data_IF_014925602549
#
_entry.id   IF_014925602549
#
_cell.length_a   1.000
_cell.length_b   1.000
_cell.length_c   1.000
_cell.angle_alpha   90.00
_cell.angle_beta   90.00
_cell.angle_gamma   90.00
#
_symmetry.space_group_name_H-M   'P 1'
#
loop_
_entity.id
_entity.type
_entity.pdbx_description
1 polymer ?
#
# COMPACT_ATOMS: atom_id res chain seq x y z
N UNK A 1 18.26 5.19 -16.94
CA UNK A 1 17.06 5.83 -16.26
C UNK A 1 18.39 6.24 -14.61
N UNK A 2 19.01 6.90 -14.33
CA UNK A 2 20.01 6.68 -13.41
C UNK A 2 19.73 8.13 -12.80
N UNK A 3 18.96 9.47 -13.04
CA UNK A 3 18.70 10.21 -12.13
C UNK A 3 17.43 10.15 -11.21
N UNK A 4 17.05 10.11 -10.18
CA UNK A 4 16.09 9.84 -9.35
C UNK A 4 15.52 11.62 -8.49
N UNK A 5 14.65 11.79 -8.22
CA UNK A 5 14.64 12.99 -7.59
C UNK A 5 13.74 12.65 -6.47
N UNK A 6 13.72 12.94 -5.08
CA UNK A 6 12.85 12.56 -4.18
C UNK A 6 12.27 13.70 -3.46
N UNK A 7 10.98 13.84 -3.54
CA UNK A 7 10.51 15.21 -2.62
C UNK A 7 9.74 15.13 -1.41
N UNK A 8 10.41 15.42 -0.51
CA UNK A 8 9.90 15.22 0.97
C UNK A 8 11.40 14.24 1.47
N UNK A 9 12.06 15.15 2.52
CA UNK A 9 12.93 14.43 3.17
C UNK A 9 12.68 14.02 4.71
N UNK A 10 11.36 13.56 4.78
CA UNK A 10 10.78 12.87 6.14
C UNK A 10 10.99 11.69 6.20
N UNK A 11 10.12 10.90 7.30
CA UNK A 11 10.24 9.62 7.55
C UNK A 11 10.02 8.56 6.11
N UNK A 12 9.60 8.62 5.14
CA UNK A 12 9.08 8.30 4.16
C UNK A 12 10.31 8.55 3.25
N UNK A 13 10.67 9.49 2.88
CA UNK A 13 11.96 9.91 2.20
C UNK A 13 12.93 9.95 2.22
N UNK A 14 13.14 9.71 4.11
CA UNK A 14 14.68 8.69 4.03
C UNK A 14 14.98 7.29 3.59
N UNK A 15 13.46 6.48 4.03
CA UNK A 15 13.24 5.44 4.10
C UNK A 15 13.56 5.12 2.29
N UNK A 16 13.03 5.96 1.52
CA UNK A 16 12.62 6.05 -0.15
C UNK A 16 14.60 6.59 -0.58
N UNK A 17 15.12 7.32 0.14
CA UNK A 17 16.69 7.50 -0.28
C UNK A 17 17.24 6.17 -0.01
N UNK A 18 17.47 5.15 1.37
CA UNK A 18 17.58 4.40 1.49
C UNK A 18 17.68 2.96 0.28
N UNK A 19 16.64 3.11 -0.25
CA UNK A 19 16.46 2.20 -1.03
C UNK A 19 16.74 2.20 -2.37
N UNK A 20 16.55 3.64 -2.90
CA UNK A 20 17.35 4.81 -3.77
C UNK A 20 18.87 4.19 -3.82
N UNK A 21 20.07 4.21 -3.10
CA UNK A 21 20.96 3.80 -2.66
C UNK A 21 21.53 2.71 -2.74
N UNK A 22 20.58 1.75 -2.68
CA UNK A 22 20.73 0.17 -3.23
C UNK A 22 21.62 -0.18 -4.19
N UNK A 23 20.72 0.69 -5.62
CA UNK A 23 20.55 0.38 -7.02
C UNK A 23 21.57 1.03 -7.01
N UNK A 24 22.88 0.33 -8.22
CA UNK A 24 23.91 0.86 -8.33
C UNK A 24 24.03 1.25 -9.46
N UNK A 25 22.54 1.35 -10.45
CA UNK A 25 22.43 2.12 -11.64
C UNK A 25 22.01 2.86 -11.69
N UNK A 26 21.84 3.48 -10.36
CA UNK A 26 21.31 5.39 -9.95
C UNK A 26 22.75 5.84 -9.66
N UNK A 27 23.15 6.69 -10.71
CA UNK A 27 24.63 7.58 -10.34
C UNK A 27 23.86 8.84 -10.12
N UNK A 28 22.74 9.07 -9.61
CA UNK A 28 22.09 10.96 -9.18
C UNK A 28 20.98 11.10 -8.79
N UNK A 29 20.96 11.27 -6.94
CA UNK A 29 19.77 11.49 -6.44
C UNK A 29 19.64 12.92 -6.00
N UNK A 30 18.51 13.49 -6.02
CA UNK A 30 18.20 14.84 -5.06
C UNK A 30 17.14 14.71 -4.29
N UNK A 31 17.27 15.19 -3.14
CA UNK A 31 16.59 15.13 -2.67
C UNK A 31 16.17 16.25 -2.00
N UNK A 32 15.33 16.81 -1.92
CA UNK A 32 14.65 18.20 -1.80
C UNK A 32 13.28 18.28 -0.42
N UNK A 33 13.34 19.28 0.48
CA UNK A 33 12.67 19.28 1.75
C UNK A 33 12.47 20.69 2.17
N UNK A 34 11.88 21.55 2.73
CA UNK A 34 11.45 22.59 2.90
C UNK A 34 11.61 22.71 4.29
N UNK A 35 11.68 22.12 4.90
CA UNK A 35 12.96 21.58 6.45
C UNK A 35 14.25 21.57 6.18
N UNK A 36 15.19 22.07 6.58
CA UNK A 36 16.54 22.06 6.64
C UNK A 36 16.69 20.79 7.69
N UNK A 37 16.17 20.89 9.01
CA UNK A 37 16.69 19.80 9.72
C UNK A 37 16.14 18.54 9.00
N UNK A 38 15.25 18.43 8.31
CA UNK A 38 14.93 17.22 7.20
C UNK A 38 16.13 16.68 6.20
N UNK A 39 16.85 17.09 5.67
CA UNK A 39 17.74 17.54 4.65
C UNK A 39 18.77 16.75 5.17
N UNK A 40 19.42 17.73 6.73
CA UNK A 40 20.52 17.14 7.89
C UNK A 40 20.08 15.82 8.04
N UNK A 41 19.31 15.37 8.37
CA UNK A 41 19.00 13.97 8.78
C UNK A 41 19.62 12.78 7.66
N UNK A 42 18.54 13.03 6.35
CA UNK A 42 18.85 12.85 5.13
C UNK A 42 20.64 12.80 5.06
N UNK A 43 21.18 13.45 5.08
CA UNK A 43 22.46 13.66 4.71
C UNK A 43 23.49 12.51 5.65
N UNK A 44 22.92 12.50 7.19
CA UNK A 44 23.58 11.70 8.09
C UNK A 44 23.00 10.15 7.81
N UNK A 45 21.94 9.79 6.88
CA UNK A 45 21.38 8.29 6.42
C UNK A 45 21.75 8.19 5.19
N UNK A 46 22.73 9.37 4.59
CA UNK A 46 23.39 8.95 2.79
C UNK A 46 24.53 8.48 3.42
N UNK A 47 25.49 8.78 4.48
CA UNK A 47 26.69 8.84 4.91
C UNK A 47 27.52 8.79 3.93
N UNK A 48 27.49 10.24 3.51
CA UNK A 48 28.40 10.87 2.42
C UNK A 48 28.69 10.13 1.03
N UNK A 49 27.48 9.42 0.49
CA UNK A 49 27.27 8.85 -0.78
C UNK A 49 27.23 10.11 -1.69
N UNK A 50 28.27 9.91 -2.27
CA UNK A 50 28.90 11.53 -3.12
C UNK A 50 27.55 11.24 -4.18
N UNK A 51 26.38 10.34 -4.88
CA UNK A 51 25.65 10.61 -5.68
C UNK A 51 24.09 11.13 -5.13
N UNK A 52 24.00 11.56 -3.65
CA UNK A 52 23.66 12.50 -3.52
C UNK A 52 23.14 14.06 -3.45
N UNK A 53 22.65 15.13 -3.66
CA UNK A 53 22.37 16.52 -3.17
C UNK A 53 21.29 16.53 -2.80
N UNK A 54 21.71 17.58 -1.81
CA UNK A 54 20.16 18.22 -1.04
C UNK A 54 20.12 19.22 -1.41
N UNK A 55 18.88 19.99 -1.22
CA UNK A 55 18.51 21.22 -1.93
C UNK A 55 17.50 21.29 -1.26
N UNK A 56 17.06 23.00 -0.52
CA UNK A 56 15.90 23.31 -0.47
C UNK A 56 14.62 23.60 -1.74
N UNK A 57 13.59 23.24 -1.03
CA UNK A 57 12.56 23.28 -2.17
C UNK A 57 12.61 24.42 -2.82
N UNK A 58 12.57 25.88 -2.38
CA UNK A 58 12.75 27.05 -3.11
C UNK A 58 14.01 27.49 -4.13
N UNK A 59 15.30 26.60 -3.73
CA UNK A 59 16.28 26.95 -4.51
C UNK A 59 16.36 25.52 -5.86
N UNK A 60 15.61 24.93 -6.05
CA UNK A 60 15.80 24.04 -6.78
C UNK A 60 15.30 24.25 -7.53
N UNK A 61 15.80 24.12 -9.09
CA UNK A 61 15.70 24.64 -10.42
C UNK A 61 14.89 23.20 -10.95
N UNK A 62 14.29 22.60 -11.53
CA UNK A 62 13.14 21.43 -12.24
C UNK A 62 13.84 21.67 -13.71
N UNK A 63 14.60 20.44 -13.50
CA UNK A 63 15.32 19.59 -14.04
C UNK A 63 15.02 18.02 -14.66
N UNK A 64 15.35 17.69 -16.24
CA UNK A 64 14.99 16.40 -16.23
C UNK A 64 15.73 15.49 -15.71
N UNK A 65 14.48 14.33 -14.81
CA UNK A 65 14.91 13.20 -14.17
C UNK A 65 14.02 12.55 -14.52
N UNK A 66 14.79 10.80 -14.75
CA UNK A 66 14.37 9.45 -14.70
C UNK A 66 12.69 9.39 -13.99
N UNK A 67 13.10 9.58 -12.66
CA UNK A 67 12.61 8.54 -11.60
C UNK A 67 11.92 10.16 -10.86
N UNK A 68 10.65 10.16 -10.42
CA UNK A 68 10.59 10.96 -9.26
C UNK A 68 10.10 10.21 -8.00
N UNK A 69 10.06 10.54 -6.91
CA UNK A 69 9.78 9.75 -5.70
C UNK A 69 8.62 11.15 -4.52
N UNK A 70 7.35 11.38 -4.61
CA UNK A 70 6.83 12.06 -3.74
C UNK A 70 6.48 11.46 -2.45
N UNK A 71 7.13 12.47 -1.36
CA UNK A 71 7.19 11.60 -0.04
C UNK A 71 6.90 12.51 0.87
N UNK A 72 5.99 13.75 0.18
CA UNK A 72 5.21 14.68 0.88
C UNK A 72 4.35 14.14 1.78
N UNK A 73 3.83 15.34 2.71
CA UNK A 73 2.55 14.24 3.21
C UNK A 73 1.24 15.01 2.17
N UNK A 74 -0.03 14.28 2.75
CA UNK A 74 -1.11 14.53 1.73
C UNK A 74 -1.53 16.33 1.84
N UNK A 75 -1.64 16.81 2.52
CA UNK A 75 -2.12 18.14 2.33
C UNK A 75 -1.05 19.15 1.88
N UNK A 76 0.16 18.56 1.77
CA UNK A 76 1.30 19.91 1.29
C UNK A 76 1.85 19.32 -0.33
N UNK A 77 0.85 17.99 -1.06
CA UNK A 77 1.36 17.49 -2.05
C UNK A 77 1.19 18.40 -3.26
N UNK A 78 0.64 19.46 -3.36
CA UNK A 78 0.31 20.73 -5.00
C UNK A 78 1.16 21.20 -5.57
N UNK A 79 2.67 21.63 -4.40
CA UNK A 79 3.65 22.54 -4.66
C UNK A 79 4.39 20.75 -5.16
N UNK A 80 4.95 19.25 -4.54
CA UNK A 80 5.25 18.48 -4.87
C UNK A 80 4.71 18.01 -6.23
N UNK A 81 3.52 18.30 -6.35
CA UNK A 81 2.96 17.64 -8.01
C UNK A 81 3.43 18.53 -8.91
N UNK A 82 3.29 20.10 -8.56
CA UNK A 82 3.87 21.00 -9.67
C UNK A 82 5.30 20.91 -10.28
N UNK A 83 6.20 20.96 -8.80
CA UNK A 83 7.82 20.17 -9.23
C UNK A 83 7.56 19.01 -10.13
N UNK A 84 7.19 17.91 -9.65
CA UNK A 84 7.45 16.86 -10.21
C UNK A 84 7.26 17.04 -11.99
N UNK A 85 5.82 17.74 -12.17
CA UNK A 85 5.46 17.61 -13.33
C UNK A 85 6.17 18.70 -14.60
N UNK A 86 7.21 19.66 -13.86
CA UNK A 86 8.12 20.33 -14.09
C UNK A 86 9.30 19.50 -14.56
N UNK A 87 9.84 18.47 -14.32
CA UNK A 87 11.13 17.38 -14.80
C UNK A 87 11.20 16.66 -15.47
N UNK A 88 9.90 16.73 -16.11
CA UNK A 88 9.96 15.76 -17.24
C UNK A 88 10.33 14.42 -17.17
N UNK A 89 9.67 13.51 -15.76
CA UNK A 89 10.19 12.44 -15.43
C UNK A 89 9.30 11.39 -16.85
N UNK A 90 9.98 10.57 -16.45
CA UNK A 90 9.31 9.28 -17.46
C UNK A 90 8.71 8.30 -16.48
N UNK A 91 9.29 8.33 -14.32
CA UNK A 91 8.25 7.88 -13.37
C UNK A 91 8.20 8.52 -12.64
N UNK A 92 7.07 8.38 -12.11
CA UNK A 92 6.29 9.39 -10.63
C UNK A 92 5.77 8.18 -9.51
N UNK A 93 6.39 8.49 -8.73
CA UNK A 93 5.51 7.06 -7.47
C UNK A 93 5.17 8.30 -6.77
N UNK A 94 4.19 8.43 -5.90
CA UNK A 94 3.52 9.02 -4.69
C UNK A 94 2.85 7.80 -4.02
N UNK A 95 3.38 8.83 -2.64
CA UNK A 95 3.29 7.95 -1.42
C UNK A 95 1.63 8.53 -1.11
N UNK A 96 1.14 7.39 -0.49
CA UNK A 96 0.06 7.09 0.09
C UNK A 96 -0.25 7.56 1.51
N UNK A 97 -1.99 8.45 1.78
CA UNK A 97 -3.10 8.37 1.15
C UNK A 97 -2.50 9.34 -0.36
N UNK A 98 -3.75 9.59 -1.26
CA UNK A 98 -3.22 10.73 -2.14
C UNK A 98 -3.66 11.72 -1.66
N UNK A 99 -4.56 11.98 -0.90
CA UNK A 99 -5.43 13.49 -0.73
C UNK A 99 -6.44 13.22 1.06
N UNK A 100 -6.43 13.91 1.33
CA UNK A 100 -6.98 13.67 2.73
C UNK A 100 -8.52 14.16 2.47
N UNK A 101 -9.35 14.18 1.07
CA UNK A 101 -10.89 13.75 1.07
C UNK A 101 -10.46 13.19 -0.88
N UNK A 102 -11.87 12.66 -1.04
CA UNK A 102 -11.87 11.87 -2.03
C UNK A 102 -11.89 12.61 -3.52
N UNK A 103 -11.99 13.43 -3.26
CA UNK A 103 -12.24 14.89 -4.39
C UNK A 103 -10.89 15.29 -4.60
N UNK A 104 -10.25 15.29 -3.72
CA UNK A 104 -8.76 15.77 -3.82
C UNK A 104 -8.26 14.57 -4.29
N UNK A 105 -7.83 13.45 -4.03
CA UNK A 105 -7.67 12.01 -5.19
C UNK A 105 -8.27 12.00 -6.20
N UNK A 106 -9.49 12.43 -7.05
CA UNK A 106 -9.59 12.64 -7.88
C UNK A 106 -8.89 13.58 -9.19
N UNK A 107 -9.29 14.68 -8.41
CA UNK A 107 -8.67 15.73 -8.67
C UNK A 107 -6.82 15.65 -9.72
N UNK A 108 -6.03 14.73 -8.30
CA UNK A 108 -4.70 14.81 -8.39
C UNK A 108 -5.01 13.69 -9.86
N UNK A 109 -5.49 12.73 -9.32
CA UNK A 109 -5.47 11.81 -10.69
C UNK A 109 -5.73 12.15 -12.28
N UNK A 110 -6.66 13.16 -12.06
CA UNK A 110 -7.46 13.92 -13.35
C UNK A 110 -6.10 14.30 -13.91
N UNK A 111 -5.61 15.76 -12.90
CA UNK A 111 -3.87 16.26 -13.27
C UNK A 111 -3.06 14.88 -13.45
N UNK A 112 -2.59 14.67 -12.96
CA UNK A 112 -1.23 13.38 -13.26
C UNK A 112 -1.62 12.31 -14.71
N UNK A 113 -3.07 12.32 -15.45
CA UNK A 113 -3.83 11.85 -16.37
C UNK A 113 -3.13 12.42 -17.54
N UNK A 114 -3.52 14.01 -17.39
CA UNK A 114 -3.31 14.68 -18.75
C UNK A 114 -1.59 14.69 -18.87
N UNK A 115 -0.58 13.96 -18.54
CA UNK A 115 0.74 13.81 -18.52
C UNK A 115 0.89 12.65 -19.16
N UNK A 116 2.14 12.29 -20.39
CA UNK A 116 2.38 11.18 -20.99
C UNK A 116 3.04 10.74 -19.67
N UNK A 117 3.58 10.85 -18.49
CA UNK A 117 4.81 9.96 -17.86
C UNK A 117 3.63 8.66 -17.15
N UNK A 118 4.48 7.90 -16.87
CA UNK A 118 4.13 6.82 -16.37
C UNK A 118 4.17 7.30 -14.12
N UNK A 119 2.64 7.30 -13.61
CA UNK A 119 2.49 7.70 -12.32
C UNK A 119 1.90 6.35 -11.57
N UNK A 120 2.87 6.09 -10.21
CA UNK A 120 2.30 5.05 -9.47
C UNK A 120 1.81 5.22 -8.33
N UNK A 121 1.24 4.20 -7.42
CA UNK A 121 0.82 5.05 -5.88
C UNK A 121 1.50 3.67 -5.30
N UNK A 122 2.12 4.34 -4.23
CA UNK A 122 2.96 3.23 -3.09
C UNK A 122 2.39 2.62 -2.38
N UNK A 123 1.54 1.68 -2.96
CA UNK A 123 0.78 0.71 -2.46
C UNK A 123 1.35 -0.54 -2.06
N UNK A 124 2.60 -1.11 -1.39
CA UNK A 124 3.56 -1.30 -1.39
C UNK A 124 3.29 -3.21 -1.51
N UNK A 125 2.08 -3.22 -0.78
CA UNK A 125 2.19 -4.89 -0.02
C UNK A 125 2.48 -6.00 -1.64
N UNK A 126 2.24 -4.97 -2.46
CA UNK A 126 2.22 -5.72 -4.32
C UNK A 126 3.89 -5.64 -4.38
N UNK A 127 4.71 -5.65 -3.66
CA UNK A 127 6.20 -6.22 -4.29
C UNK A 127 6.71 -6.85 -2.75
N UNK A 128 5.59 -7.14 -2.37
CA UNK A 128 6.30 -8.14 -0.68
C UNK A 128 5.95 -9.91 -1.32
N UNK A 129 7.20 -10.10 -1.66
CA UNK A 129 7.60 -11.57 -2.11
C UNK A 129 6.18 -12.59 -1.42
N UNK A 130 6.16 -13.17 -0.30
CA UNK A 130 5.39 -13.82 -0.23
C UNK A 130 3.92 -13.54 -0.29
N UNK A 131 3.80 -11.80 -0.74
CA UNK A 131 2.06 -11.81 -1.05
C UNK A 131 2.23 -11.94 -2.53
N UNK A 132 3.22 -12.06 -3.68
CA UNK A 132 2.94 -11.95 -5.03
C UNK A 132 2.67 -13.72 -5.25
N UNK A 133 3.39 -14.92 -4.10
CA UNK A 133 3.07 -16.03 -4.41
C UNK A 133 1.78 -16.44 -3.63
N UNK A 134 1.34 -15.77 -2.90
CA UNK A 134 -0.06 -15.98 -2.11
C UNK A 134 -0.84 -15.88 -3.48
N UNK A 135 -0.98 -14.77 -4.03
CA UNK A 135 -1.68 -14.44 -5.17
C UNK A 135 -1.32 -15.31 -6.60
N UNK A 136 -0.43 -15.97 -6.58
CA UNK A 136 -0.05 -17.03 -7.79
C UNK A 136 -1.13 -17.98 -6.70
N UNK A 137 -0.39 -18.83 -5.64
CA UNK A 137 -1.31 -19.62 -5.07
C UNK A 137 -2.96 -19.97 -5.33
N UNK A 138 -3.39 -18.81 -4.79
CA UNK A 138 -4.81 -18.53 -4.74
C UNK A 138 -5.30 -18.77 -6.33
N UNK A 139 -4.76 -18.58 -7.84
CA UNK A 139 -4.69 -18.38 -8.64
C UNK A 139 -4.70 -20.03 -9.00
N UNK A 140 -3.23 -21.49 -8.57
CA UNK A 140 -2.89 -22.18 -9.33
C UNK A 140 -3.19 -23.22 -8.52
N UNK A 141 -4.18 -23.36 -7.43
CA UNK A 141 -4.26 -24.35 -6.62
C UNK A 141 -5.82 -24.68 -6.54
N UNK A 142 -6.71 -25.38 -7.50
CA UNK A 142 -7.87 -25.69 -7.32
C UNK A 142 -8.95 -25.49 -6.13
N UNK A 143 -8.52 -25.66 -4.76
CA UNK A 143 -8.91 -25.32 -3.78
C UNK A 143 -9.14 -24.31 -3.14
N UNK A 144 -9.25 -23.46 -3.79
CA UNK A 144 -8.95 -22.02 -3.78
C UNK A 144 -9.99 -21.26 -4.67
N UNK A 145 -10.13 -22.26 -5.47
CA UNK A 145 -10.95 -21.46 -6.74
C UNK A 145 -12.68 -21.58 -5.91
N UNK A 146 -13.20 -20.44 -6.26
CA UNK A 146 -14.52 -19.82 -6.14
C UNK A 146 -14.69 -18.66 -4.81
N UNK A 147 -15.71 -18.38 -4.28
CA UNK A 147 -16.12 -16.95 -3.14
C UNK A 147 -15.22 -17.98 -2.09
N UNK A 148 -14.68 -16.65 -1.38
CA UNK A 148 -13.50 -16.61 -0.46
C UNK A 148 -14.41 -15.85 0.86
N UNK A 149 -13.94 -16.59 2.07
CA UNK A 149 -14.33 -15.47 3.55
C UNK A 149 -12.94 -15.20 3.97
N UNK A 150 -13.14 -14.34 3.90
CA UNK A 150 -11.68 -13.64 4.72
C UNK A 150 -12.11 -12.80 5.68
N UNK A 151 -11.19 -13.16 6.89
CA UNK A 151 -10.90 -12.37 8.12
C UNK A 151 -9.73 -11.28 8.24
N UNK A 152 -9.42 -10.59 8.72
CA UNK A 152 -8.42 -9.18 8.91
C UNK A 152 -8.18 -8.68 10.30
N UNK A 153 -7.66 -9.12 10.61
CA UNK A 153 -7.33 -8.34 12.23
C UNK A 153 -6.30 -7.69 12.42
N UNK A 154 -5.86 -6.24 12.66
CA UNK A 154 -4.50 -5.40 12.35
C UNK A 154 -4.24 -4.82 13.26
N UNK A 155 -5.49 -4.60 13.96
CA UNK A 155 -5.06 -3.53 15.89
C UNK A 155 -5.10 -2.19 15.11
N UNK A 156 -4.44 -1.16 15.83
CA UNK A 156 -4.23 0.36 15.62
C UNK A 156 -3.41 0.24 14.62
N UNK A 157 -3.75 0.26 13.41
CA UNK A 157 -3.41 -0.03 12.28
C UNK A 157 -3.46 1.50 11.55
N UNK A 158 -4.63 1.95 12.23
CA UNK A 158 -5.61 2.95 11.37
C UNK A 158 -6.15 3.18 9.99
N UNK A 159 -7.32 3.30 9.42
CA UNK A 159 -7.88 3.04 8.40
C UNK A 159 -7.14 3.78 7.11
N UNK A 160 -6.81 5.10 7.31
CA UNK A 160 -6.22 6.26 6.43
C UNK A 160 -4.83 5.69 6.16
N UNK A 161 -3.97 5.50 7.03
CA UNK A 161 -2.97 4.75 7.13
C UNK A 161 -2.19 4.24 6.56
N UNK A 162 -2.61 2.54 7.40
CA UNK A 162 -2.19 1.21 7.14
C UNK A 162 -3.30 0.79 6.07
N UNK A 163 -4.72 0.67 6.66
CA UNK A 163 -5.90 -0.06 6.05
C UNK A 163 -5.74 0.23 4.40
N UNK A 164 -5.57 1.28 3.93
CA UNK A 164 -5.64 1.44 2.50
C UNK A 164 -4.66 0.26 2.10
N UNK A 165 -3.52 -0.25 2.58
CA UNK A 165 -2.42 -1.02 2.18
C UNK A 165 -3.33 -2.38 1.79
N UNK A 166 -4.46 -2.67 2.81
CA UNK A 166 -4.76 -3.90 2.95
C UNK A 166 -6.02 -3.99 1.90
N UNK A 167 -6.84 -2.92 2.12
CA UNK A 167 -8.32 -2.58 1.18
C UNK A 167 -7.35 -2.83 -0.42
N UNK A 168 -6.07 -2.45 -1.02
CA UNK A 168 -6.02 -2.42 -2.33
C UNK A 168 -5.11 -3.98 -2.17
N UNK A 169 -4.36 -4.46 -1.30
CA UNK A 169 -3.98 -6.03 -1.08
C UNK A 169 -4.81 -6.61 -1.66
N UNK A 170 -6.54 -6.52 -1.34
CA UNK A 170 -7.64 -7.74 -1.31
C UNK A 170 -7.84 -7.63 -3.10
N UNK A 171 -7.52 -5.93 -3.47
CA UNK A 171 -7.85 -5.48 -5.04
C UNK A 171 -6.78 -6.48 -5.75
N UNK A 172 -5.77 -7.19 -5.39
CA UNK A 172 -4.38 -7.05 -5.83
C UNK A 172 -4.67 -8.72 -5.48
N UNK A 173 -4.25 -9.65 -4.89
CA UNK A 173 -4.70 -10.78 -4.51
C UNK A 173 -5.73 -11.57 -5.11
N UNK A 174 -7.08 -11.10 -5.08
CA UNK A 174 -8.34 -11.37 -6.00
C UNK A 174 -8.48 -10.91 -7.22
N UNK A 175 -7.68 -10.78 -7.93
CA UNK A 175 -8.17 -9.78 -9.06
C UNK A 175 -9.35 -8.94 -9.26
N UNK A 176 -9.80 -8.58 -7.68
CA UNK A 176 -11.30 -7.78 -7.75
C UNK A 176 -10.87 -6.20 -8.85
N UNK A 177 -11.53 -5.81 -9.46
CA UNK A 177 -12.18 -4.55 -10.02
C UNK A 177 -13.30 -3.29 -9.41
N UNK A 178 -13.80 -3.92 -8.36
CA UNK A 178 -14.99 -3.30 -7.34
C UNK A 178 -14.97 -4.07 -6.06
N UNK A 179 -15.47 -3.08 -5.17
CA UNK A 179 -15.49 -3.71 -3.53
C UNK A 179 -16.55 -2.57 -3.49
N UNK A 180 -17.53 -3.46 -2.69
CA UNK A 180 -18.85 -2.84 -1.70
C UNK A 180 -18.61 -2.75 -0.07
N UNK A 181 -19.16 -1.97 0.72
CA UNK A 181 -19.11 -2.23 1.99
C UNK A 181 -20.86 -2.56 2.18
N UNK A 182 -20.90 -3.69 3.10
CA UNK A 182 -21.77 -3.94 3.43
C UNK A 182 -22.64 -3.42 5.07
N UNK A 183 -21.43 -3.15 5.71
CA UNK A 183 -21.40 -3.03 6.94
C UNK A 183 -20.25 -2.00 7.45
N UNK A 184 -20.40 -1.35 7.73
CA UNK A 184 -19.40 -0.23 8.91
C UNK A 184 -19.28 0.06 9.92
N UNK A 185 -18.55 -0.01 10.66
CA UNK A 185 -18.15 1.31 11.84
C UNK A 185 -16.95 2.19 12.35
N UNK A 186 -16.26 2.89 12.43
CA UNK A 186 -15.77 3.90 12.47
C UNK A 186 -15.22 4.31 14.13
N UNK A 187 -14.37 4.32 14.74
CA UNK A 187 -14.40 3.90 16.25
C UNK A 187 -14.39 5.78 16.59
N UNK A 188 -15.11 5.90 18.28
CA UNK A 188 -15.15 6.95 18.18
C UNK A 188 -13.71 7.73 18.52
N UNK A 189 -12.36 6.99 19.07
CA UNK A 189 -11.22 7.01 19.36
C UNK A 189 -10.11 7.18 18.29
N UNK A 190 -9.97 8.59 18.43
CA UNK A 190 -8.45 8.95 17.52
C UNK A 190 -7.36 8.39 17.72
N UNK A 191 -6.34 7.52 16.78
CA UNK A 191 -5.05 7.06 16.80
C UNK A 191 -4.14 8.05 16.36
N UNK A 192 -3.40 8.59 17.22
CA UNK A 192 -2.50 9.59 17.18
C UNK A 192 -1.98 9.29 16.08
N UNK A 193 -1.34 10.51 14.76
CA UNK A 193 -0.41 10.17 13.86
C UNK A 193 1.18 10.14 14.48
N UNK A 194 2.09 9.45 13.87
CA UNK A 194 3.40 9.63 14.21
C UNK A 194 4.11 11.05 13.56
N UNK A 195 3.34 11.50 12.52
CA UNK A 195 3.92 12.44 11.82
C UNK A 195 3.58 14.15 12.28
N UNK A 196 2.73 14.66 13.37
CA UNK A 196 2.59 15.68 13.50
C UNK A 196 1.12 15.49 14.32
N UNK A 197 0.96 16.62 15.42
CA UNK A 197 -0.61 16.71 16.13
C UNK A 197 -1.49 16.84 15.22
N UNK A 198 -1.63 17.81 13.87
CA UNK A 198 -2.51 18.16 13.07
C UNK A 198 -2.70 16.50 12.19
N UNK A 199 -2.41 15.73 12.05
CA UNK A 199 -2.35 14.26 11.60
C UNK A 199 -3.32 13.44 12.36
N UNK A 200 -4.57 13.07 12.13
CA UNK A 200 -4.96 11.47 13.28
C UNK A 200 -5.54 10.26 12.33
N UNK A 201 -5.53 9.33 12.47
CA UNK A 201 -6.14 8.25 12.12
C UNK A 201 -7.44 7.68 12.80
N UNK A 202 -8.28 6.77 12.39
CA UNK A 202 -9.38 6.23 13.08
C UNK A 202 -9.07 5.00 12.48
N UNK A 203 -9.51 3.85 13.88
CA UNK A 203 -9.71 2.53 13.39
C UNK A 203 -11.46 2.11 13.59
N UNK A 204 -11.64 1.42 13.41
CA UNK A 204 -12.89 0.76 13.26
C UNK A 204 -12.88 -1.10 12.31
N UNK A 205 -14.61 -1.25 12.35
CA UNK A 205 -14.60 -2.96 11.72
C UNK A 205 -15.72 -2.66 10.27
N UNK A 206 -15.02 -3.49 9.10
CA UNK A 206 -16.31 -3.26 8.13
C UNK A 206 -16.39 -4.62 7.66
N UNK A 207 -17.79 -4.63 7.11
CA UNK A 207 -17.37 -5.81 5.98
C UNK A 207 -17.73 -5.63 4.60
N UNK A 208 -17.05 -6.22 3.78
CA UNK A 208 -16.83 -5.68 2.55
C UNK A 208 -16.66 -6.64 1.58
N UNK A 209 -17.53 -6.94 0.77
CA UNK A 209 -17.52 -7.65 -0.60
C UNK A 209 -16.78 -7.25 -1.80
N UNK A 210 -16.18 -7.93 -2.65
CA UNK A 210 -15.44 -7.97 -3.67
C UNK A 210 -15.22 -8.87 -4.72
N UNK A 211 -15.63 -8.03 -6.28
CA UNK A 211 -16.03 -8.51 -7.04
C UNK A 211 -14.98 -8.28 -8.11
N UNK A 212 -15.15 -9.33 -9.37
CA UNK A 212 -14.63 -8.95 -10.76
C UNK A 212 -15.78 -8.87 -11.50
N UNK A 213 -16.47 -7.44 -12.37
CA UNK A 213 -17.58 -7.33 -12.29
C UNK A 213 -18.60 -7.62 -11.31
N UNK A 214 -19.34 -8.26 -11.68
CA UNK A 214 -20.73 -9.41 -11.25
C UNK A 214 -20.72 -9.90 -10.63
N UNK A 215 -19.31 -10.92 -10.84
CA UNK A 215 -19.03 -12.10 -9.93
C UNK A 215 -18.39 -11.72 -8.43
N UNK A 216 -18.85 -12.21 -7.17
CA UNK A 216 -18.27 -12.34 -5.86
C UNK A 216 -17.59 -12.82 -5.59
N UNK A 217 -16.38 -12.25 -5.72
CA UNK A 217 -14.73 -13.00 -5.35
C UNK A 217 -14.63 -13.50 -3.78
N UNK A 218 -15.11 -12.30 -2.96
CA UNK A 218 -14.49 -12.83 -1.21
C UNK A 218 -15.51 -11.40 -0.79
N UNK A 219 -15.89 -12.27 0.32
CA UNK A 219 -16.30 -11.32 1.46
C UNK A 219 -15.57 -11.13 2.45
N UNK A 220 -14.98 -9.86 3.07
CA UNK A 220 -13.73 -9.55 3.62
C UNK A 220 -14.36 -9.65 4.93
N UNK A 221 -13.81 -9.31 5.83
CA UNK A 221 -13.88 -8.56 7.58
C UNK A 221 -12.78 -8.00 8.09
N UNK A 222 -12.96 -6.63 7.93
CA UNK A 222 -11.59 -6.16 8.33
C UNK A 222 -12.03 -5.31 10.04
N UNK A 223 -11.21 -5.51 10.74
CA UNK A 223 -10.83 -5.66 12.10
C UNK A 223 -9.53 -4.69 12.58
N UNK A 224 -9.70 -2.88 12.35
CA UNK A 224 -8.71 -2.46 12.44
C UNK A 224 -8.85 -1.11 13.72
N UNK A 225 -9.17 -1.91 14.92
CA UNK A 225 -9.69 -1.26 16.27
C UNK A 225 -8.69 -0.25 16.92
N UNK A 226 -8.84 0.43 16.68
CA UNK A 226 -8.01 2.02 18.21
C UNK A 226 -7.69 1.28 19.30
N UNK A 227 -8.39 0.71 19.50
CA UNK A 227 -8.72 -0.48 21.12
C UNK A 227 -7.80 -1.47 21.45
N UNK A 228 -7.14 -1.90 20.08
CA UNK A 228 -6.17 -3.27 20.58
C UNK A 228 -4.53 -2.66 19.75
N UNK A 229 -4.23 -3.13 20.78
CA UNK A 229 -2.67 -2.73 20.14
C UNK A 229 -1.93 -3.78 19.48
N UNK A 230 -2.09 -4.65 19.61
CA UNK A 230 -1.74 -6.24 18.79
C UNK A 230 -1.58 -6.37 17.45
N UNK A 231 -0.79 -6.66 16.87
CA UNK A 231 -1.00 -7.34 15.79
C UNK A 231 -1.66 -8.15 15.64
N UNK A 232 -2.47 -8.22 14.99
CA UNK A 232 -2.97 -9.67 14.25
C UNK A 232 -2.32 -10.36 13.15
N UNK A 233 -3.54 -11.08 12.54
CA UNK A 233 -2.87 -11.63 11.41
C UNK A 233 -4.12 -11.63 10.70
N UNK A 234 -4.48 -12.69 9.29
CA UNK A 234 -5.67 -12.92 9.00
C UNK A 234 -5.75 -14.26 7.97
N UNK A 235 -7.27 -14.81 7.78
CA UNK A 235 -7.39 -15.83 7.31
C UNK A 235 -7.89 -15.30 6.19
N UNK A 236 -7.91 -16.59 5.25
CA UNK A 236 -8.25 -16.81 3.77
C UNK A 236 -9.09 -18.23 3.81
N UNK A 237 -10.36 -18.52 3.86
CA UNK A 237 -11.22 -19.49 3.86
C UNK A 237 -11.74 -19.70 2.14
N UNK A 238 -11.73 -20.72 1.72
CA UNK A 238 -11.87 -20.97 0.64
C UNK A 238 -12.98 -22.49 0.64
N UNK A 239 -13.37 -22.47 -0.47
CA UNK A 239 -14.27 -23.64 -0.69
C UNK A 239 -13.44 -25.30 -0.70
N UNK A 240 -12.16 -25.23 -0.69
CA UNK A 240 -11.47 -26.34 -0.58
C UNK A 240 -9.99 -26.26 0.31
N UNK A 241 -9.49 -24.96 0.91
CA UNK A 241 -8.64 -24.47 1.04
C UNK A 241 -8.72 -23.23 2.53
N UNK A 242 -7.77 -23.61 3.31
CA UNK A 242 -7.44 -22.12 4.59
C UNK A 242 -5.84 -21.80 4.59
N UNK A 243 -6.22 -20.87 4.47
CA UNK A 243 -4.64 -19.89 4.60
C UNK A 243 -4.30 -19.33 5.67
N UNK A 244 -3.93 -19.20 6.76
CA UNK A 244 -3.33 -18.80 7.70
C UNK A 244 -2.35 -18.04 7.97
N UNK A 245 -1.98 -16.44 7.87
CA UNK A 245 -1.41 -15.82 8.03
C UNK A 245 -1.03 -15.09 9.73
N UNK A 246 -0.38 -15.36 10.26
CA UNK A 246 0.61 -14.57 11.20
C UNK A 246 1.24 -13.99 11.03
N UNK A 247 1.03 -12.55 11.21
CA UNK A 247 1.88 -11.27 11.21
C UNK A 247 2.92 -10.82 12.23
N UNK A 248 2.78 -11.56 13.56
CA UNK A 248 3.60 -11.97 14.52
C UNK A 248 4.62 -12.66 14.29
N UNK A 249 4.15 -14.12 13.85
CA UNK A 249 5.10 -15.02 14.28
C UNK A 249 5.71 -15.27 12.58
N UNK A 250 5.52 -14.54 11.93
CA UNK A 250 5.93 -14.07 10.34
C UNK A 250 5.29 -15.12 9.26
N UNK A 251 4.99 -15.91 9.62
CA UNK A 251 4.51 -17.36 9.10
C UNK A 251 3.15 -17.47 8.57
N UNK A 252 2.84 -18.38 7.24
CA UNK A 252 1.99 -18.88 6.51
C UNK A 252 1.39 -20.16 6.46
N UNK A 253 0.01 -20.70 6.90
CA UNK A 253 0.01 -21.70 7.13
C UNK A 253 -1.13 -22.63 6.34
N UNK A 254 -0.67 -23.25 5.61
CA UNK A 254 -1.76 -23.38 4.07
C UNK A 254 -2.42 -25.63 4.57
N UNK A 255 -3.73 -25.13 4.46
CA UNK A 255 -4.69 -26.18 4.53
C UNK A 255 -5.27 -26.84 3.54
N UNK A 256 -4.96 -27.80 3.13
CA UNK A 256 -5.64 -28.02 1.27
C UNK A 256 -6.67 -29.09 1.73
N UNK A 257 -7.46 -29.11 1.23
CA UNK A 257 -8.47 -30.90 1.25
C UNK A 257 -7.90 -31.33 -0.22
N UNK A 258 -7.99 -32.72 0.09
CA UNK A 258 -7.74 -33.59 -1.45
C UNK A 258 -8.72 -33.11 -2.54
N UNK A 259 -8.38 -33.30 -3.30
CA UNK A 259 -9.42 -33.16 -4.56
C UNK A 259 -10.64 -34.35 -4.68
N UNK A 260 -10.51 -34.96 -4.50
CA UNK A 260 -11.54 -36.36 -4.33
C UNK A 260 -12.34 -36.50 -3.37
N UNK A 261 -12.76 -35.04 -3.14
CA UNK A 261 -13.77 -34.80 -1.94
C UNK A 261 -14.73 -34.12 -2.61
N UNK A 262 -16.04 -35.44 -3.04
CA UNK A 262 -17.43 -34.66 -3.32
C UNK A 262 -18.00 -33.78 -2.30
N UNK A 263 -18.12 -32.51 -2.55
CA UNK A 263 -18.77 -31.66 -2.29
C UNK A 263 -19.96 -31.93 -2.21
N UNK A 264 -21.08 -32.27 -1.15
CA UNK A 264 -20.71 -31.53 0.06
C UNK A 264 -20.49 -32.97 1.47
N UNK A 265 -19.05 -33.18 1.96
CA UNK A 265 -19.82 -31.97 2.97
C UNK A 265 -19.78 -33.57 3.73
N UNK A 266 -19.28 -34.31 3.74
CA UNK A 266 -18.72 -35.42 4.97
C UNK A 266 -18.41 -34.70 6.21
N UNK A 267 -18.88 -34.00 7.13
CA UNK A 267 -18.40 -32.83 7.69
C UNK A 267 -17.59 -33.81 8.75
N UNK A 268 -17.59 -35.12 8.49
CA UNK A 268 -16.70 -35.59 9.70
C UNK A 268 -15.08 -36.41 9.48
N UNK A 269 -15.20 -36.21 8.04
CA UNK A 269 -13.84 -36.87 7.50
C UNK A 269 -13.65 -35.93 6.46
N UNK A 270 -12.99 -35.44 6.09
CA UNK A 270 -12.05 -34.41 5.45
C UNK A 270 -10.85 -34.91 5.54
N UNK A 271 -10.40 -35.04 4.38
CA UNK A 271 -8.95 -36.15 3.70
C UNK A 271 -8.09 -34.66 3.60
N UNK A 272 -7.59 -34.20 3.96
CA UNK A 272 -6.48 -33.13 4.25
C UNK A 272 -4.85 -33.71 3.38
N UNK A 273 -4.24 -32.93 2.75
CA UNK A 273 -3.22 -32.68 2.63
C UNK A 273 -2.34 -32.36 3.78
N UNK A 274 -1.03 -32.54 3.81
CA UNK A 274 0.12 -32.60 4.94
C UNK A 274 0.20 -30.64 5.04
N UNK A 275 -0.01 -30.10 6.31
CA UNK A 275 -0.12 -29.08 6.49
C UNK A 275 1.36 -28.37 6.37
N UNK A 276 1.22 -27.01 5.45
CA UNK A 276 2.56 -26.66 4.54
C UNK A 276 2.53 -25.10 5.46
N UNK A 277 4.20 -24.97 6.31
CA UNK A 277 4.30 -23.68 6.85
C UNK A 277 5.29 -23.33 5.98
N UNK A 278 5.07 -21.97 5.95
CA UNK A 278 5.55 -20.82 4.72
C UNK A 278 6.48 -19.52 5.69
N UNK A 279 7.50 -18.64 5.70
CA UNK A 279 7.56 -17.72 5.69
C UNK A 279 7.01 -16.62 5.55
N UNK A 280 6.36 -15.76 5.60
CA UNK A 280 5.57 -14.75 5.56
C UNK A 280 5.92 -13.25 6.61
N UNK A 281 7.40 -12.79 5.83
CA UNK A 281 7.63 -11.80 6.22
C UNK A 281 7.91 -10.56 5.60
N UNK A 282 7.54 -8.97 6.24
CA UNK A 282 7.47 -8.26 6.04
C UNK A 282 8.54 -7.95 5.50
N UNK A 283 8.75 -7.18 4.32
CA UNK A 283 10.25 -6.43 3.66
C UNK A 283 10.62 -5.11 4.46
N UNK A 284 11.93 -4.37 5.05
CA UNK A 284 12.25 -3.41 5.00
C UNK A 284 11.34 -2.42 4.01
N UNK A 285 11.48 -1.22 4.23
CA UNK A 285 10.27 -0.18 3.37
C UNK A 285 11.44 0.65 2.26
N UNK A 286 12.37 0.11 2.38
CA UNK A 286 13.81 0.23 1.75
C UNK A 286 13.91 -0.60 0.71
N UNK A 287 13.94 -1.36 1.06
CA UNK A 287 14.01 -2.68 0.54
C UNK A 287 13.16 -2.59 -0.72
N UNK A 288 11.74 -2.40 -0.78
CA UNK A 288 11.04 -2.37 -1.83
C UNK A 288 11.07 -0.86 -2.79
N UNK A 289 11.61 -0.13 -2.04
CA UNK A 289 11.68 0.94 -3.00
C UNK A 289 12.86 0.47 -4.05
N UNK A 290 14.21 -0.48 -3.32
CA UNK A 290 15.32 -0.58 -4.27
C UNK A 290 14.70 -2.07 -5.05
N UNK A 291 13.90 -2.33 -4.62
CA UNK A 291 13.10 -3.57 -5.80
C UNK A 291 12.22 -2.91 -6.44
N UNK A 292 11.51 -2.07 -6.09
CA UNK A 292 11.31 -1.39 -7.59
C UNK A 292 11.44 -0.41 -8.81
N UNK A 293 12.54 0.29 -8.17
CA UNK A 293 13.52 0.74 -8.93
C UNK A 293 14.40 -0.41 -9.67
N UNK A 294 14.49 -1.09 -9.28
CA UNK A 294 15.09 -2.46 -10.05
C UNK A 294 14.45 -2.69 -11.23
N UNK A 295 12.91 -3.38 -10.72
CA UNK A 295 11.98 -3.56 -12.08
C UNK A 295 11.82 -2.82 -13.06
N UNK A 296 11.83 -1.31 -12.18
CA UNK A 296 11.65 -0.46 -13.43
C UNK A 296 12.64 -0.13 -14.24
N UNK A 297 14.14 -0.66 -13.78
CA UNK A 297 15.41 -0.29 -15.14
C UNK A 297 14.92 -1.88 -15.93
N UNK A 298 14.70 -2.76 -15.33
CA UNK A 298 14.04 -3.49 -16.42
C UNK A 298 12.73 -3.65 -17.55
N UNK A 299 11.79 -2.41 -17.41
CA UNK A 299 10.28 -2.39 -17.69
C UNK A 299 9.87 -2.77 -17.14
N UNK A 300 9.50 -3.16 -16.15
CA UNK A 300 8.42 -3.61 -15.12
C UNK A 300 7.89 -3.07 -13.99
N UNK A 301 6.69 -2.30 -14.14
CA UNK A 301 6.26 -2.12 -12.66
C UNK A 301 4.99 -3.07 -12.24
N UNK A 302 4.97 -3.03 -10.98
CA UNK A 302 3.89 -4.03 -10.13
C UNK A 302 3.33 -3.00 -9.36
N UNK A 303 3.61 -2.06 -8.88
CA UNK A 303 2.45 -0.74 -8.38
C UNK A 303 1.54 -0.50 -9.31
N UNK A 304 0.41 -0.15 -8.29
CA UNK A 304 -0.52 0.18 -9.14
C UNK A 304 -0.38 1.69 -9.54
N UNK A 305 -1.22 1.52 -10.99
CA UNK A 305 -0.83 3.21 -11.18
C UNK A 305 -2.14 3.74 -10.67
N UNK A 306 -1.66 5.33 -11.08
CA UNK A 306 -2.48 6.45 -10.12
C UNK A 306 -4.30 5.95 -10.16
N UNK A 307 -4.75 5.65 -11.84
CA UNK A 307 -6.43 5.38 -11.66
C UNK A 307 -6.65 4.07 -10.97
N UNK A 308 -5.64 3.15 -11.24
CA UNK A 308 -6.13 1.66 -10.54
C UNK A 308 -5.76 1.79 -8.80
N UNK A 309 -5.49 2.95 -8.23
CA UNK A 309 -5.30 3.12 -6.89
C UNK A 309 -6.71 4.02 -6.34
N UNK A 310 -7.74 4.22 -7.46
CA UNK A 310 -8.77 5.00 -6.86
C UNK A 310 -9.81 4.13 -6.24
N UNK A 311 -9.78 2.72 -6.40
CA UNK A 311 -10.56 2.13 -5.85
C UNK A 311 -10.28 1.48 -4.40
N UNK A 312 -9.24 1.43 -3.97
CA UNK A 312 -9.19 1.29 -2.87
C UNK A 312 -9.13 2.68 -2.00
N UNK A 313 -8.31 3.98 -2.12
CA UNK A 313 -9.11 5.28 -1.94
C UNK A 313 -10.16 5.52 -2.04
N UNK A 314 -11.60 5.22 -3.17
CA UNK A 314 -12.80 5.14 -2.61
C UNK A 314 -13.36 4.51 -1.50
N UNK A 315 -12.78 3.29 -1.41
CA UNK A 315 -13.11 2.49 -0.43
C UNK A 315 -12.83 2.94 1.29
N UNK A 316 -11.60 3.53 1.12
CA UNK A 316 -10.98 4.15 2.38
C UNK A 316 -12.14 4.76 2.68
N UNK A 317 -12.30 5.94 1.30
CA UNK A 317 -13.02 6.98 2.00
C UNK A 317 -14.20 7.05 2.20
N UNK A 318 -14.94 5.88 1.80
CA UNK A 318 -16.32 5.13 1.82
C UNK A 318 -16.83 4.63 3.26
N UNK A 319 -15.48 4.04 4.01
CA UNK A 319 -15.12 3.39 5.48
C UNK A 319 -15.34 4.60 6.66
N UNK A 320 -14.44 5.82 5.98
CA UNK A 320 -14.01 6.71 7.00
C UNK A 320 -15.73 7.41 6.99
N UNK A 321 -16.19 7.71 5.94
CA UNK A 321 -17.36 8.69 5.95
C UNK A 321 -18.48 7.81 6.99
N UNK A 322 -18.27 6.41 7.72
CA UNK A 322 -19.12 5.73 8.81
C UNK A 322 -19.09 6.66 10.40
N UNK A 323 -17.83 7.30 10.39
CA UNK A 323 -17.78 8.34 11.20
C UNK A 323 -19.03 9.13 11.73
N UNK A 324 -18.99 9.66 12.87
CA UNK A 324 -20.25 10.45 13.46
C UNK A 324 -19.28 11.57 13.23
N UNK A 325 -18.19 11.40 13.01
CA UNK A 325 -17.44 13.48 13.16
C UNK A 325 -17.53 13.78 11.56
N UNK A 326 -17.90 13.02 10.52
CA UNK A 326 -17.77 12.97 9.20
C UNK A 326 -17.38 14.42 8.86
N UNK A 327 -16.20 15.09 8.37
CA UNK A 327 -15.85 16.55 7.94
C UNK A 327 -15.22 16.24 6.57
N UNK A 328 -15.96 15.79 5.55
CA UNK A 328 -15.17 16.01 4.30
C UNK A 328 -13.95 15.85 4.17
N UNK A 329 -12.98 16.29 4.90
CA UNK A 329 -11.85 16.41 4.84
C UNK A 329 -11.05 15.36 6.14
N UNK A 330 -10.48 14.24 6.33
CA UNK A 330 -9.99 13.52 7.38
C UNK A 330 -8.04 13.90 7.50
N UNK A 331 -7.76 14.43 8.00
CA UNK A 331 -6.39 14.98 8.52
C UNK A 331 -5.26 13.71 8.35
N UNK A 332 -5.65 12.95 7.74
CA UNK A 332 -5.04 11.36 7.98
C UNK A 332 -3.59 11.90 6.53
N UNK A 333 -2.46 10.86 6.65
CA UNK A 333 -1.74 11.14 6.34
C UNK A 333 -0.31 9.27 6.07
#
# INVERSE_FOLDING_TARGET
MDKVLIIGAGRMGIRHLQGVLQVKEIREVTILDINQGALTAAKDVAAGDNRVKYCAVEQFIPQPVDICIIASTAGNRKISHELASKCHCKFIMIEKPLGQSYEEVEELVSYFGAFSFTTVVNLNMRLYKPVIKLKQDLLAYPQFYGEKVITLNTGTLGIGCNGIHYMDFMFFILNANRAEIVAAEVDDEIIPSGRGVEFCDFGGWSIVKYYNDENLLAKVFFSMSSKSTVFGGWEIVAPCGRIIIDEIAQKRINVLRKEDSQMPLNRYAADYLPYTEEPFVAPFLGDLTAQWVTELLKGNNVLPRINESLKAHRLMFNWLAYSKNYNKIFPIT
#
